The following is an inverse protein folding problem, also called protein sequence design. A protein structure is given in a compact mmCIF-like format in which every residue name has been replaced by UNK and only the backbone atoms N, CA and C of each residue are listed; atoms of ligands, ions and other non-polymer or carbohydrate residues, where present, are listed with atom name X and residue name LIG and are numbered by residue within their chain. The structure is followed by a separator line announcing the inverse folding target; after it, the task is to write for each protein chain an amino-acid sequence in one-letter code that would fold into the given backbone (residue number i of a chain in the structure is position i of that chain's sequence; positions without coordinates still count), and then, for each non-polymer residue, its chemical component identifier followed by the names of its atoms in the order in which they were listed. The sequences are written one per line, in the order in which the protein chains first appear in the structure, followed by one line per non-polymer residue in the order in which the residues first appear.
data_IF_183568974766
#
_entry.id   IF_183568974766
#
_cell.length_a   1.000
_cell.length_b   1.000
_cell.length_c   1.000
_cell.angle_alpha   90.00
_cell.angle_beta   90.00
_cell.angle_gamma   90.00
#
_symmetry.space_group_name_H-M   'P 1'
#
loop_
_entity.id
_entity.type
_entity.pdbx_description
1 polymer ?
#
# COMPACT_ATOMS: atom_id res chain seq x y z
N UNK A 1 -8.54 -26.80 -1.77
CA UNK A 1 -7.98 -25.94 -0.81
C UNK A 1 -7.30 -24.76 -2.12
N UNK A 2 -6.54 -25.02 -2.70
CA UNK A 2 -5.77 -24.30 -3.12
C UNK A 2 -6.73 -23.10 -4.51
N UNK A 3 -7.87 -23.61 -5.08
CA UNK A 3 -8.35 -22.45 -5.97
C UNK A 3 -9.49 -21.72 -5.18
N UNK A 4 -10.03 -22.28 -4.31
CA UNK A 4 -10.63 -20.93 -2.88
C UNK A 4 -9.74 -19.86 -2.53
N UNK A 5 -8.31 -20.17 -2.64
CA UNK A 5 -6.87 -19.17 -2.23
C UNK A 5 -6.43 -18.64 -3.19
N UNK A 6 -6.57 -19.42 -4.79
CA UNK A 6 -6.54 -18.48 -5.75
C UNK A 6 -7.77 -17.40 -5.94
N UNK A 7 -8.46 -17.87 -5.85
CA UNK A 7 -9.95 -16.70 -6.19
C UNK A 7 -10.10 -15.76 -4.66
N UNK A 8 -9.25 -15.85 -3.83
CA UNK A 8 -9.42 -14.78 -2.73
C UNK A 8 -8.24 -13.98 -3.30
N UNK A 9 -6.96 -13.85 -3.50
CA UNK A 9 -6.34 -13.66 -4.09
C UNK A 9 -6.73 -12.81 -5.30
N UNK A 10 -7.36 -13.25 -6.14
CA UNK A 10 -7.56 -12.92 -7.27
C UNK A 10 -8.99 -11.42 -7.24
N UNK A 11 -9.60 -11.85 -6.16
CA UNK A 11 -11.01 -10.62 -5.86
C UNK A 11 -10.33 -9.91 -5.23
N UNK A 12 -9.60 -10.10 -4.22
CA UNK A 12 -8.90 -9.24 -3.34
C UNK A 12 -7.61 -8.15 -4.14
N UNK A 13 -7.00 -8.73 -5.26
CA UNK A 13 -6.65 -8.12 -6.12
C UNK A 13 -6.75 -7.05 -7.22
N UNK A 14 -8.05 -7.56 -7.67
CA UNK A 14 -9.39 -6.72 -8.24
C UNK A 14 -9.44 -5.75 -7.87
N UNK A 15 -10.81 -5.65 -6.59
CA UNK A 15 -10.67 -4.86 -5.58
C UNK A 15 -10.06 -3.84 -5.21
N UNK A 16 -8.36 -4.07 -4.66
CA UNK A 16 -7.29 -3.29 -4.39
C UNK A 16 -6.70 -2.40 -5.74
N UNK A 17 -6.91 -3.20 -7.24
CA UNK A 17 -6.66 -2.41 -7.53
C UNK A 17 -7.01 -1.10 -8.30
N UNK A 18 -8.93 -1.91 -8.22
CA UNK A 18 -9.96 -0.11 -8.31
C UNK A 18 -9.76 0.65 -6.85
N UNK A 19 -9.28 -0.08 -5.81
CA UNK A 19 -9.54 1.12 -4.60
C UNK A 19 -7.72 1.55 -5.10
N UNK A 20 -6.70 1.71 -5.31
CA UNK A 20 -5.93 2.42 -6.30
C UNK A 20 -6.16 3.41 -7.42
N UNK A 21 -6.85 2.55 -8.45
CA UNK A 21 -7.19 3.83 -9.46
C UNK A 21 -7.90 4.86 -9.08
N UNK A 22 -9.10 4.59 -8.00
CA UNK A 22 -9.77 5.76 -7.51
C UNK A 22 -9.03 6.94 -6.71
N UNK A 23 -8.17 6.22 -5.82
CA UNK A 23 -7.11 7.11 -5.01
C UNK A 23 -5.84 7.98 -6.22
N UNK A 24 -5.53 7.34 -7.27
CA UNK A 24 -4.48 7.85 -8.29
C UNK A 24 -6.29 9.22 -8.70
N UNK A 25 -7.39 8.96 -9.35
CA UNK A 25 -8.51 9.72 -9.85
C UNK A 25 -8.51 10.81 -8.91
N UNK A 26 -8.54 10.53 -7.79
CA UNK A 26 -8.70 11.77 -6.32
C UNK A 26 -7.47 12.77 -6.55
N UNK A 27 -6.51 12.00 -6.59
CA UNK A 27 -5.16 12.90 -6.89
C UNK A 27 -4.60 13.81 -7.72
N UNK A 28 -5.24 13.44 -8.91
CA UNK A 28 -5.36 14.28 -10.08
C UNK A 28 -5.92 15.54 -10.16
N UNK A 29 -7.12 15.25 -9.10
CA UNK A 29 -7.79 16.36 -9.16
C UNK A 29 -7.06 17.86 -8.55
N UNK A 30 -6.10 17.67 -7.63
CA UNK A 30 -5.44 18.17 -6.81
C UNK A 30 -3.94 19.56 -8.39
N UNK A 31 -3.82 18.89 -9.28
CA UNK A 31 -3.74 19.50 -10.35
C UNK A 31 -1.96 20.18 -9.99
N UNK A 32 -1.23 18.87 -9.63
CA UNK A 32 0.10 19.12 -9.37
C UNK A 32 1.12 18.50 -10.67
N UNK A 33 2.22 19.12 -10.10
CA UNK A 33 2.83 18.80 -11.40
C UNK A 33 2.86 16.89 -11.56
N UNK A 34 3.47 16.56 -12.81
CA UNK A 34 3.22 15.46 -12.88
C UNK A 34 4.04 13.81 -11.94
N UNK A 35 5.56 14.57 -11.84
CA UNK A 35 6.04 13.68 -10.75
C UNK A 35 5.71 13.76 -9.15
N UNK A 36 5.25 15.22 -9.10
CA UNK A 36 4.79 15.76 -7.73
C UNK A 36 3.21 14.36 -7.29
N UNK A 37 2.69 14.53 -8.42
CA UNK A 37 1.29 14.05 -8.53
C UNK A 37 1.63 12.86 -8.10
N UNK A 38 2.09 11.77 -9.01
CA UNK A 38 2.36 10.25 -8.71
C UNK A 38 3.58 9.81 -7.69
N UNK A 39 3.80 10.94 -7.08
CA UNK A 39 4.55 10.72 -5.31
C UNK A 39 3.11 11.09 -4.41
N UNK A 40 2.60 11.76 -4.53
CA UNK A 40 1.41 11.66 -3.19
C UNK A 40 0.40 10.20 -3.92
N UNK A 41 0.41 10.48 -4.90
CA UNK A 41 -0.38 8.94 -5.15
C UNK A 41 0.09 7.77 -4.58
N UNK A 42 1.32 7.53 -4.96
CA UNK A 42 1.95 6.57 -4.75
C UNK A 42 2.37 6.29 -3.35
N UNK A 43 2.39 7.50 -2.48
CA UNK A 43 2.75 7.67 -1.01
C UNK A 43 1.73 7.31 -0.37
N UNK A 44 0.29 7.70 -0.53
CA UNK A 44 -0.62 7.28 0.02
C UNK A 44 -0.94 5.79 -0.17
N UNK A 45 -1.26 5.13 -1.39
CA UNK A 45 -1.45 3.68 -1.63
C UNK A 45 -0.60 2.54 -0.95
N UNK A 46 0.81 2.88 -0.66
CA UNK A 46 1.85 2.57 -0.02
C UNK A 46 1.53 2.26 1.26
N UNK A 47 2.02 3.63 1.75
CA UNK A 47 1.59 3.91 3.14
C UNK A 47 0.19 3.39 4.39
N UNK A 48 -0.69 3.61 3.16
CA UNK A 48 -1.93 2.68 3.69
C UNK A 48 -2.26 1.15 3.57
N UNK A 49 -1.64 0.63 2.08
CA UNK A 49 -1.90 -0.49 2.23
C UNK A 49 -0.49 -1.43 3.10
N UNK A 50 0.64 -0.89 3.65
CA UNK A 50 1.53 -0.78 4.50
C UNK A 50 1.09 -1.28 6.26
N UNK A 51 -0.04 0.32 6.57
CA UNK A 51 -1.19 -0.39 7.43
C UNK A 51 -1.95 -1.50 7.27
N UNK A 52 -2.62 -1.49 6.43
CA UNK A 52 -3.51 -2.36 6.28
C UNK A 52 -3.06 -4.13 6.38
N UNK A 53 -1.74 -4.13 5.98
CA UNK A 53 -1.12 -5.08 6.19
C UNK A 53 -0.61 -6.11 6.84
N UNK A 54 0.06 -4.50 8.04
CA UNK A 54 -0.06 -4.79 9.78
C UNK A 54 -1.09 -4.80 10.41
N UNK A 55 -2.03 -4.70 10.01
CA UNK A 55 -3.44 -4.76 10.82
C UNK A 55 -3.63 -6.23 10.78
N UNK A 56 -4.25 -7.12 9.08
CA UNK A 56 -4.04 -8.15 8.61
C UNK A 56 -3.22 -9.24 9.04
N UNK A 57 -2.38 -8.87 9.24
CA UNK A 57 -0.93 -9.32 9.97
C UNK A 57 -1.03 -10.32 11.29
N UNK A 58 -1.70 -8.99 12.15
CA UNK A 58 -1.85 -8.85 13.59
C UNK A 58 -3.26 -10.08 13.97
N UNK A 59 -4.15 -9.38 13.20
CA UNK A 59 -5.05 -10.49 13.49
C UNK A 59 -5.54 -11.92 12.55
N UNK A 60 -4.46 -12.14 11.65
CA UNK A 60 -4.79 -13.38 10.85
C UNK A 60 -4.21 -14.35 11.31
N UNK A 61 -3.35 -14.50 12.35
CA UNK A 61 -3.23 -15.73 13.24
C UNK A 61 -4.85 -16.67 13.73
N UNK A 62 -5.67 -16.25 14.01
CA UNK A 62 -7.25 -16.89 14.41
C UNK A 62 -7.83 -17.10 12.72
N UNK A 63 -7.40 -16.24 11.74
CA UNK A 63 -8.36 -16.28 10.66
C UNK A 63 -8.14 -17.26 9.70
N UNK A 64 -9.03 -17.92 8.40
CA UNK A 64 -8.74 -18.37 7.79
C UNK A 64 -7.80 -18.29 6.78
N UNK A 65 -6.35 -19.64 6.01
CA UNK A 65 -5.78 -19.40 5.07
C UNK A 65 -6.90 -18.26 3.85
N UNK A 66 -7.90 -18.59 3.38
CA UNK A 66 -8.62 -17.76 2.57
C UNK A 66 -8.30 -16.04 2.79
N UNK A 67 -9.15 -16.06 4.22
CA UNK A 67 -9.09 -14.65 4.48
C UNK A 67 -7.52 -13.90 4.47
N UNK A 68 -6.72 -14.42 5.01
CA UNK A 68 -5.42 -13.50 4.88
C UNK A 68 -5.14 -13.85 3.75
N UNK A 69 -5.13 -14.50 2.71
CA UNK A 69 -5.18 -14.61 1.21
C UNK A 69 -5.91 -13.23 0.61
N UNK A 70 -6.89 -12.99 0.83
CA UNK A 70 -7.90 -12.22 0.31
C UNK A 70 -7.03 -10.38 0.65
N UNK A 71 -6.38 -10.49 1.65
CA UNK A 71 -6.50 -9.39 2.61
C UNK A 71 -5.30 -8.58 2.50
N UNK A 72 -4.32 -9.92 2.29
CA UNK A 72 -3.02 -9.81 2.46
C UNK A 72 -2.48 -9.43 0.89
N UNK A 73 -1.97 -10.88 0.17
CA UNK A 73 -1.60 -10.43 -0.74
C UNK A 73 -2.45 -10.35 -1.96
N UNK A 74 -3.71 -10.42 -2.28
CA UNK A 74 -4.76 -9.95 -2.47
C UNK A 74 -4.69 -8.22 -2.27
N UNK A 75 -5.79 -8.09 -1.82
CA UNK A 75 -6.29 -6.36 -1.49
C UNK A 75 -5.12 -5.44 -1.13
N UNK A 76 -4.11 -6.13 -0.27
CA UNK A 76 -3.24 -5.21 0.17
C UNK A 76 -1.93 -5.16 -1.48
N UNK A 77 -1.81 -5.97 -1.79
CA UNK A 77 -0.85 -6.56 -3.03
C UNK A 77 -1.46 -5.58 -4.28
N UNK A 78 -2.63 -5.88 -4.50
CA UNK A 78 -3.66 -4.97 -5.77
C UNK A 78 -3.64 -3.15 -5.66
N UNK A 79 -3.58 -2.78 -4.07
CA UNK A 79 -3.86 -1.81 -3.52
C UNK A 79 -2.52 -0.50 -3.41
N UNK A 80 -1.36 -1.82 -3.30
CA UNK A 80 -0.32 -1.08 -3.28
C UNK A 80 1.01 -1.04 -4.76
N UNK A 81 1.79 0.06 -4.81
CA UNK A 81 2.36 0.02 -6.08
C UNK A 81 4.42 -0.15 -6.13
N UNK A 82 4.74 -0.87 -6.79
CA UNK A 82 6.36 -0.74 -7.11
C UNK A 82 6.81 -0.01 -8.21
N UNK A 83 5.90 0.00 -9.10
CA UNK A 83 5.75 0.45 -10.48
C UNK A 83 5.81 2.09 -10.67
N UNK A 84 4.73 2.40 -9.23
CA UNK A 84 4.84 4.07 -9.16
C UNK A 84 6.04 4.48 -8.89
N UNK A 85 6.81 3.61 -7.75
CA UNK A 85 7.80 4.26 -7.38
C UNK A 85 9.14 4.11 -8.27
N UNK A 86 9.39 2.79 -8.99
CA UNK A 86 10.31 2.95 -10.23
C UNK A 86 10.16 4.15 -11.04
N UNK A 87 8.95 4.54 -11.68
CA UNK A 87 8.58 5.62 -12.33
C UNK A 87 9.26 6.90 -11.92
N UNK A 88 9.07 7.44 -10.63
CA UNK A 88 9.42 8.37 -9.66
C UNK A 88 10.79 8.42 -10.02
N UNK A 89 11.42 7.06 -9.75
CA UNK A 89 13.03 7.38 -9.85
C UNK A 89 13.52 7.49 -10.71
N UNK A 90 12.83 7.03 -11.88
CA UNK A 90 13.08 7.00 -13.36
C UNK A 90 13.08 8.30 -14.25
N UNK A 91 11.93 8.96 -13.76
CA UNK A 91 11.95 9.96 -14.29
C UNK A 91 12.92 10.87 -13.53
N UNK A 92 13.38 11.07 -12.13
CA UNK A 92 14.13 11.62 -11.72
C UNK A 92 15.54 11.65 -12.07
N UNK A 93 15.76 10.39 -12.80
CA UNK A 93 17.43 10.03 -13.55
C UNK A 93 17.12 10.49 -15.24
N UNK A 94 15.86 10.52 -15.85
CA UNK A 94 15.96 11.22 -16.81
C UNK A 94 16.11 12.76 -17.04
N UNK A 95 16.15 13.34 -15.77
CA UNK A 95 16.10 14.96 -15.59
C UNK A 95 14.74 15.51 -15.99
N UNK A 96 13.61 14.82 -15.93
CA UNK A 96 12.36 15.23 -15.96
C UNK A 96 12.37 16.16 -15.27
N UNK A 97 12.83 16.54 -13.62
CA UNK A 97 13.04 17.50 -12.73
C UNK A 97 13.87 17.73 -12.35
N UNK A 98 14.62 19.14 -12.15
CA UNK A 98 16.06 19.58 -11.93
C UNK A 98 16.06 19.60 -10.43
N UNK A 99 15.06 18.75 -9.58
CA UNK A 99 15.17 18.40 -8.23
C UNK A 99 15.37 16.98 -7.90
N UNK A 100 15.99 16.11 -8.92
CA UNK A 100 15.92 14.91 -8.71
C UNK A 100 15.58 14.04 -7.85
N UNK A 101 16.99 14.48 -7.04
CA UNK A 101 17.57 14.12 -5.69
C UNK A 101 16.88 14.05 -4.56
N UNK A 102 15.71 15.02 -4.84
CA UNK A 102 14.48 14.92 -3.90
C UNK A 102 13.41 13.95 -3.73
N UNK A 103 13.26 13.42 -5.05
CA UNK A 103 12.51 12.16 -5.21
C UNK A 103 13.22 11.20 -4.46
N UNK A 104 14.55 10.99 -4.69
CA UNK A 104 14.84 9.42 -3.85
C UNK A 104 15.47 9.92 -2.64
N UNK A 105 15.09 11.08 -2.12
CA UNK A 105 15.12 11.29 -0.69
C UNK A 105 13.60 11.02 -0.37
N UNK A 106 12.37 10.99 -1.02
CA UNK A 106 11.04 11.05 -0.25
C UNK A 106 10.62 9.70 -0.71
N UNK A 107 11.65 8.67 -1.41
CA UNK A 107 11.16 7.40 -1.87
C UNK A 107 11.74 6.72 -0.64
N UNK A 108 12.98 7.02 -0.28
CA UNK A 108 13.41 6.82 0.99
C UNK A 108 13.26 7.04 2.20
N UNK A 109 12.29 8.19 2.80
CA UNK A 109 11.65 8.52 3.39
C UNK A 109 10.54 7.99 3.69
N UNK A 110 10.00 7.11 2.28
CA UNK A 110 8.40 6.42 2.16
C UNK A 110 8.36 5.24 2.62
N UNK A 111 9.87 4.98 2.16
CA UNK A 111 10.20 3.16 2.99
C UNK A 111 10.09 2.89 4.14
N UNK A 112 10.60 4.17 4.84
CA UNK A 112 10.92 3.57 6.36
C UNK A 112 9.37 4.30 7.23
N UNK A 113 8.60 5.36 6.52
CA UNK A 113 7.05 5.52 6.62
C UNK A 113 6.29 3.92 6.63
N UNK A 114 6.73 3.48 5.61
CA UNK A 114 6.05 2.36 5.13
C UNK A 114 6.06 1.16 6.22
N UNK A 115 7.44 1.07 6.49
CA UNK A 115 7.88 -0.07 8.03
C UNK A 115 6.97 0.68 9.53
N UNK A 116 6.85 1.91 9.39
CA UNK A 116 6.65 2.74 10.79
C UNK A 116 4.98 2.46 10.41
N UNK A 117 4.37 2.56 9.68
CA UNK A 117 2.69 2.16 9.37
C UNK A 117 2.15 0.92 9.58
N UNK A 118 3.44 0.21 9.10
CA UNK A 118 2.82 -1.47 9.33
C UNK A 118 2.85 -1.98 10.45
N UNK A 119 3.89 -1.34 11.18
CA UNK A 119 3.79 -1.22 13.08
C UNK A 119 3.04 -0.85 13.24
N UNK A 120 2.46 0.26 13.42
CA UNK A 120 1.05 1.16 13.54
C UNK A 120 -0.22 0.35 13.59
N UNK A 121 -0.25 -0.54 12.34
CA UNK A 121 -1.38 -1.20 11.90
C UNK A 121 -1.33 -2.80 12.91
N UNK A 122 -0.23 -3.27 13.21
CA UNK A 122 0.20 -4.47 14.13
C UNK A 122 -0.45 -3.64 15.18
N UNK A 123 -0.18 -2.91 15.80
CA UNK A 123 0.18 -2.64 17.08
C UNK A 123 -1.69 -2.24 17.47
N UNK A 124 -2.38 -1.56 16.78
CA UNK A 124 -3.83 -0.88 16.83
C UNK A 124 -4.54 -2.42 16.88
N UNK A 125 -4.32 -3.72 16.03
CA UNK A 125 -4.68 -4.37 16.03
C UNK A 125 -4.41 -5.16 17.03
N UNK A 126 -3.88 -5.51 17.71
CA UNK A 126 -3.77 -5.92 18.64
C UNK A 126 -3.76 -5.35 19.87
N UNK A 127 -4.31 -4.41 20.34
CA UNK A 127 -5.11 -3.71 21.20
C UNK A 127 -6.08 -4.06 21.09
N UNK A 128 -6.89 -3.77 20.13
CA UNK A 128 -8.41 -4.62 19.57
C UNK A 128 -8.59 -5.88 20.48
N UNK A 129 -7.80 -6.59 20.34
CA UNK A 129 -8.27 -8.24 20.34
C UNK A 129 -7.80 -8.35 21.91
N UNK A 130 -7.10 -7.64 22.33
CA UNK A 130 -6.63 -7.86 23.99
C UNK A 130 -7.94 -7.30 24.59
N UNK A 131 -8.75 -6.15 24.19
CA UNK A 131 -10.16 -5.72 24.65
C UNK A 131 -11.19 -6.19 24.51
N UNK A 132 -11.37 -7.25 23.68
CA UNK A 132 -12.44 -8.26 23.14
C UNK A 132 -12.13 -9.50 23.82
N UNK A 133 -11.18 -9.82 24.45
CA UNK A 133 -10.97 -10.94 25.51
C UNK A 133 -11.16 -10.64 27.07
N UNK A 134 -11.62 -9.23 27.19
CA UNK A 134 -11.73 -8.85 29.02
C UNK A 134 -12.98 -8.58 29.11
#
# INVERSE_FOLDING_TARGET
MQAKVLGAVFLGGAIGSIARFLVILGVDELALQDLSQELVATSIVNLAGAFLLGFVHAIGASCSETWKSFFGPGLAGGFTTMSGLAWITAGAELGLSSVGYLYWMAVAIQLVLGIFTYWLGTQLASRRSKKAAS
#
